data_IF_834937707107
#
_entry.id   IF_834937707107
#
_cell.length_a   1.000
_cell.length_b   1.000
_cell.length_c   1.000
_cell.angle_alpha   90.00
_cell.angle_beta   90.00
_cell.angle_gamma   90.00
#
_symmetry.space_group_name_H-M   'P 1'
#
loop_
_entity.id
_entity.type
_entity.pdbx_description
1 polymer ?
#
# COMPACT_ATOMS: atom_id res chain seq x y z
N UNK A 1 15.65 21.76 -5.74
CA UNK A 1 15.45 23.30 -5.36
C UNK A 1 13.75 23.63 -5.52
N UNK A 2 13.26 22.98 -4.51
CA UNK A 2 11.64 23.07 -4.31
C UNK A 2 11.23 22.75 -2.62
N UNK A 3 11.57 22.50 -1.92
CA UNK A 3 11.46 22.57 -0.51
C UNK A 3 11.59 23.34 0.27
N UNK A 4 12.54 24.23 0.00
CA UNK A 4 12.45 26.01 0.37
C UNK A 4 11.05 26.56 0.37
N UNK A 5 10.66 26.29 -0.71
CA UNK A 5 9.57 27.73 -1.32
C UNK A 5 7.96 26.74 -0.15
N UNK A 6 7.53 25.60 0.31
CA UNK A 6 6.91 24.79 0.43
C UNK A 6 6.91 25.67 2.45
N UNK A 7 7.77 26.11 2.84
CA UNK A 7 7.83 26.42 3.88
C UNK A 7 6.86 27.34 4.02
N UNK A 8 6.91 28.34 3.37
CA UNK A 8 6.53 29.77 3.22
C UNK A 8 4.99 29.62 3.28
N UNK A 9 4.74 28.83 2.32
CA UNK A 9 3.10 28.25 2.27
C UNK A 9 2.58 27.40 3.59
N UNK A 10 3.00 26.46 4.03
CA UNK A 10 2.62 25.72 5.41
C UNK A 10 2.43 26.95 6.54
N UNK A 11 3.65 27.77 6.47
CA UNK A 11 3.45 29.35 7.54
C UNK A 11 2.35 30.33 7.43
N UNK A 12 2.17 30.21 5.97
CA UNK A 12 0.70 31.03 5.24
C UNK A 12 -0.22 30.30 5.94
N UNK A 13 -0.35 28.95 5.87
CA UNK A 13 -1.19 27.96 6.33
C UNK A 13 -2.16 27.95 7.84
N UNK A 14 -0.53 28.46 8.44
CA UNK A 14 -0.72 28.19 9.90
C UNK A 14 -0.83 29.28 10.69
N UNK A 15 -0.75 30.67 9.63
CA UNK A 15 -1.27 32.35 10.23
C UNK A 15 -2.37 32.31 9.37
N UNK A 16 -3.23 31.72 8.90
CA UNK A 16 -4.43 31.64 8.40
C UNK A 16 -5.47 31.08 9.71
N UNK A 17 -5.03 30.34 10.02
CA UNK A 17 -5.69 29.20 11.43
C UNK A 17 -6.32 27.88 10.63
N UNK A 18 -5.40 27.79 9.95
CA UNK A 18 -6.27 25.94 8.89
C UNK A 18 -5.15 25.16 10.19
N UNK A 19 -6.38 24.52 10.32
CA UNK A 19 -6.42 22.94 10.96
C UNK A 19 -4.88 21.74 10.89
N UNK A 20 -4.29 21.54 11.84
CA UNK A 20 -2.99 20.97 11.53
C UNK A 20 -3.50 19.74 10.65
N UNK A 21 -4.70 19.21 10.26
CA UNK A 21 -5.19 18.10 9.70
C UNK A 21 -5.07 18.52 7.65
N UNK A 22 -5.48 19.31 7.57
CA UNK A 22 -5.24 20.55 6.61
C UNK A 22 -3.89 20.14 5.56
N UNK A 23 -2.67 20.66 6.51
CA UNK A 23 -1.20 20.34 6.14
C UNK A 23 -0.71 18.74 6.10
N UNK A 24 -1.60 18.11 6.56
CA UNK A 24 -1.41 16.72 6.35
C UNK A 24 -2.31 15.83 5.34
N UNK A 25 -3.42 15.84 5.16
CA UNK A 25 -4.11 15.87 3.72
C UNK A 25 -3.60 15.21 2.96
N UNK A 26 -2.66 16.01 2.18
CA UNK A 26 -1.75 15.77 0.79
C UNK A 26 -0.16 14.99 1.01
N UNK A 27 0.12 14.66 2.33
CA UNK A 27 0.70 13.91 2.19
C UNK A 27 0.83 12.26 2.79
N UNK A 28 -0.82 12.41 3.33
CA UNK A 28 -1.23 11.17 3.73
C UNK A 28 -2.02 10.36 2.25
N UNK A 29 -2.35 11.49 1.04
CA UNK A 29 -2.60 10.90 -0.12
C UNK A 29 -1.25 10.37 -1.19
N UNK A 30 0.15 11.04 -0.98
CA UNK A 30 1.30 10.83 -1.36
C UNK A 30 1.75 9.21 -0.79
N UNK A 31 1.41 9.12 0.43
CA UNK A 31 1.74 8.29 1.15
C UNK A 31 0.53 6.79 0.45
N UNK A 32 -0.52 7.18 0.27
CA UNK A 32 -1.52 5.70 0.04
C UNK A 32 -1.28 5.53 -1.72
N UNK A 33 -0.75 6.83 -2.50
CA UNK A 33 -0.24 6.61 -4.10
C UNK A 33 1.16 5.59 -4.07
N UNK A 34 1.77 5.65 -2.96
CA UNK A 34 3.24 5.13 -2.82
C UNK A 34 2.95 3.72 -2.64
N UNK A 35 2.12 3.18 -1.54
CA UNK A 35 1.61 1.87 -0.85
C UNK A 35 0.93 1.63 -2.08
N UNK A 36 0.08 1.86 -2.91
CA UNK A 36 -0.73 1.39 -4.01
C UNK A 36 0.21 0.92 -4.84
N UNK A 37 1.38 1.36 -5.62
CA UNK A 37 2.42 1.28 -6.42
C UNK A 37 2.99 -0.13 -5.93
N UNK A 38 3.56 0.40 -4.73
CA UNK A 38 4.36 -0.51 -3.66
C UNK A 38 3.87 -1.99 -3.60
N UNK A 39 2.33 -2.09 -4.18
CA UNK A 39 1.46 -3.30 -3.90
C UNK A 39 1.74 -4.20 -5.13
N UNK A 40 2.13 -3.52 -6.14
CA UNK A 40 1.68 -3.96 -7.29
C UNK A 40 3.19 -4.70 -7.41
N UNK A 41 4.29 -4.80 -7.45
CA UNK A 41 5.35 -5.68 -7.65
C UNK A 41 5.35 -7.11 -6.65
N UNK A 42 4.51 -7.03 -5.53
CA UNK A 42 4.53 -8.50 -4.53
C UNK A 42 3.03 -8.99 -5.19
N UNK A 43 1.97 -8.66 -5.63
CA UNK A 43 1.22 -9.15 -6.06
C UNK A 43 1.03 -9.56 -7.04
N UNK A 44 1.57 -9.45 -8.05
CA UNK A 44 2.31 -10.11 -9.63
C UNK A 44 3.08 -11.53 -8.78
N UNK A 45 4.09 -11.46 -8.10
CA UNK A 45 4.56 -12.57 -7.33
C UNK A 45 4.17 -13.72 -7.09
N UNK A 46 3.20 -13.34 -6.01
CA UNK A 46 2.14 -14.10 -5.70
C UNK A 46 1.04 -14.78 -6.78
N UNK A 47 0.76 -13.96 -7.85
CA UNK A 47 0.28 -14.25 -8.61
C UNK A 47 0.49 -16.00 -9.47
N UNK A 48 2.05 -15.32 -10.21
CA UNK A 48 2.73 -16.08 -10.52
C UNK A 48 3.36 -17.32 -9.44
N UNK A 49 3.86 -16.90 -8.39
CA UNK A 49 4.03 -17.98 -7.23
C UNK A 49 2.86 -18.94 -7.39
N UNK A 50 1.80 -18.59 -7.00
CA UNK A 50 0.70 -19.62 -6.85
C UNK A 50 -0.26 -20.09 -7.86
N UNK A 51 0.17 -19.45 -9.21
CA UNK A 51 -0.14 -20.39 -10.26
C UNK A 51 0.93 -21.47 -10.63
N UNK A 52 2.69 -21.33 -10.44
CA UNK A 52 3.19 -22.37 -10.54
C UNK A 52 3.16 -23.37 -9.42
N UNK A 53 2.76 -22.93 -7.99
CA UNK A 53 2.85 -23.99 -6.85
C UNK A 53 1.20 -25.03 -7.55
N UNK A 54 0.30 -24.13 -8.08
CA UNK A 54 -0.72 -24.70 -8.35
C UNK A 54 -0.57 -26.11 -9.35
N UNK A 55 -0.06 -25.34 -10.08
CA UNK A 55 0.39 -26.58 -11.68
C UNK A 55 0.99 -27.53 -10.99
N UNK A 56 2.25 -27.24 -10.10
CA UNK A 56 2.82 -28.25 -9.69
C UNK A 56 2.40 -29.60 -8.76
N UNK A 57 1.16 -28.87 -7.76
CA UNK A 57 0.53 -29.40 -6.67
C UNK A 57 -0.46 -30.62 -6.95
N UNK A 58 -1.32 -29.85 -7.75
CA UNK A 58 -2.78 -30.52 -7.95
C UNK A 58 -2.81 -31.89 -9.05
N UNK A 59 -1.51 -32.37 -9.92
CA UNK A 59 -2.05 -33.49 -10.33
C UNK A 59 -1.38 -34.87 -8.72
N UNK A 60 -0.94 -34.12 -7.73
CA UNK A 60 -0.43 -35.11 -6.65
C UNK A 60 -1.82 -34.79 -5.34
N UNK A 61 -2.37 -34.17 -5.59
CA UNK A 61 -3.93 -33.48 -4.75
C UNK A 61 -5.00 -34.66 -4.63
N UNK A 62 -5.40 -33.83 -6.46
CA UNK A 62 -6.59 -34.46 -6.87
C UNK A 62 -6.94 -36.17 -6.39
N UNK A 63 -5.38 -36.95 -6.75
CA UNK A 63 -5.59 -38.49 -5.84
C UNK A 63 -5.50 -38.25 -4.58
N UNK A 64 -5.53 -37.29 -3.62
CA UNK A 64 -6.48 -37.65 -2.13
C UNK A 64 -7.25 -37.22 -2.14
N UNK A 65 -8.47 -36.56 -3.32
CA UNK A 65 -9.67 -36.31 -2.50
C UNK A 65 -9.55 -34.87 -1.80
N UNK A 66 -8.32 -33.98 -1.68
CA UNK A 66 -8.27 -32.65 -1.41
C UNK A 66 -8.31 -31.39 -2.87
N UNK A 67 -9.33 -31.14 -2.66
CA UNK A 67 -9.53 -30.36 -4.06
C UNK A 67 -8.96 -28.93 -3.06
N UNK A 68 -7.30 -28.79 -3.92
CA UNK A 68 -7.35 -27.06 -3.15
C UNK A 68 -8.07 -25.61 -3.97
N UNK A 69 -8.76 -24.92 -2.56
CA UNK A 69 -9.77 -24.27 -2.84
C UNK A 69 -9.24 -23.48 -3.98
N UNK A 70 -10.50 -23.29 -4.99
CA UNK A 70 -10.49 -22.65 -6.41
C UNK A 70 -9.57 -21.62 -6.59
N UNK A 71 -8.30 -21.56 -6.87
CA UNK A 71 -6.76 -20.49 -7.37
C UNK A 71 -8.21 -19.08 -7.94
N UNK A 72 -9.10 -19.22 -8.80
CA UNK A 72 -10.29 -18.30 -9.40
C UNK A 72 -10.94 -17.01 -8.43
N UNK A 73 -11.26 -17.95 -6.72
CA UNK A 73 -11.41 -16.45 -5.58
C UNK A 73 -10.81 -16.50 -4.79
N UNK A 74 -9.34 -17.30 -4.53
CA UNK A 74 -8.37 -16.90 -3.62
C UNK A 74 -7.55 -16.03 -4.00
N UNK A 75 -7.05 -15.93 -5.10
CA UNK A 75 -5.89 -15.45 -5.68
C UNK A 75 -6.26 -13.63 -6.09
N UNK A 76 -7.60 -13.48 -6.12
CA UNK A 76 -8.45 -11.85 -6.51
C UNK A 76 -8.31 -11.19 -4.88
N UNK A 77 -8.74 -12.24 -3.92
CA UNK A 77 -9.20 -11.64 -2.54
C UNK A 77 -7.52 -11.29 -2.15
N UNK A 78 -6.56 -12.66 -2.32
CA UNK A 78 -5.22 -12.06 -1.79
C UNK A 78 -4.69 -10.80 -2.16
N UNK A 79 -4.95 -10.82 -3.43
CA UNK A 79 -4.85 -9.32 -3.88
C UNK A 79 -5.01 -8.01 -3.49
N UNK A 80 -6.34 -8.34 -3.43
CA UNK A 80 -7.02 -7.00 -2.48
C UNK A 80 -7.07 -6.89 -1.34
N UNK A 81 -6.83 -8.11 -0.72
CA UNK A 81 -6.10 -7.97 0.79
C UNK A 81 -4.69 -7.49 0.82
N UNK A 82 -3.48 -7.70 -0.43
CA UNK A 82 -2.25 -7.03 -0.02
C UNK A 82 -2.20 -5.83 -0.66
N UNK A 83 -3.44 -4.95 -1.19
CA UNK A 83 -3.37 -3.60 -2.04
C UNK A 83 -3.85 -2.76 -0.80
N UNK A 84 -5.26 -3.41 -0.11
CA UNK A 84 -5.44 -2.40 1.34
C UNK A 84 -4.44 -2.57 2.44
N UNK A 85 -3.88 -3.52 2.20
CA UNK A 85 -2.51 -3.68 3.33
C UNK A 85 -1.92 -2.71 3.19
N UNK A 86 -1.26 -2.97 1.77
CA UNK A 86 -0.54 -1.95 1.40
C UNK A 86 -0.72 -0.26 1.26
N UNK A 87 -1.94 -0.16 1.05
CA UNK A 87 -2.54 1.48 1.44
C UNK A 87 -2.24 2.20 2.51
N UNK A 88 -2.78 1.42 3.46
CA UNK A 88 -2.72 1.37 4.73
C UNK A 88 -1.35 1.93 5.07
N UNK A 89 -0.49 1.16 5.07
CA UNK A 89 1.04 1.06 5.65
C UNK A 89 1.67 2.17 4.85
N UNK A 90 1.09 2.17 3.79
CA UNK A 90 2.17 3.34 3.05
C UNK A 90 1.26 5.03 3.40
N UNK A 91 -0.19 5.04 3.55
CA UNK A 91 -0.37 6.15 4.43
C UNK A 91 0.06 6.27 5.73
N UNK A 92 0.13 5.41 6.44
CA UNK A 92 0.49 5.23 7.96
C UNK A 92 1.87 5.87 8.32
N UNK A 93 2.81 4.97 7.22
CA UNK A 93 4.29 5.62 6.95
C UNK A 93 4.57 6.98 6.38
N UNK A 94 3.23 7.84 5.60
CA UNK A 94 3.88 8.85 5.62
C UNK A 94 3.41 9.91 6.37
N UNK A 95 2.59 9.58 7.25
CA UNK A 95 1.78 10.09 8.39
C UNK A 95 3.15 10.52 9.45
N UNK A 96 3.45 9.11 9.67
CA UNK A 96 4.68 9.03 10.62
C UNK A 96 6.47 9.78 10.33
N UNK A 97 6.61 9.26 8.92
CA UNK A 97 7.58 10.24 8.12
C UNK A 97 7.42 11.60 8.41
N UNK A 98 6.38 11.96 8.51
CA UNK A 98 6.60 13.68 8.25
C UNK A 98 6.69 14.13 9.76
N UNK A 99 6.40 13.23 10.88
CA UNK A 99 6.19 14.25 11.81
C UNK A 99 7.60 13.67 12.45
N UNK A 100 8.30 12.91 12.21
CA UNK A 100 9.84 13.25 12.23
C UNK A 100 10.56 13.74 11.65
N UNK A 101 10.01 14.22 10.36
CA UNK A 101 10.82 15.51 9.92
C UNK A 101 10.90 16.79 9.83
N UNK A 102 9.24 16.95 10.28
CA UNK A 102 9.13 18.32 11.21
C UNK A 102 9.72 18.33 12.72
N UNK A 103 10.42 17.93 13.01
CA UNK A 103 11.10 17.73 14.40
C UNK A 103 12.54 18.64 14.43
N UNK A 104 12.39 19.50 13.44
CA UNK A 104 13.81 20.57 12.83
C UNK A 104 13.13 21.49 12.82
#
# INVERSE_FOLDING_TARGET
MTIMSRHRDIEIMRLVGAKNSYIRGPFFFEGAWVGLLGAIVPSIIIYFAYKAVYASVNPQFEVQGLTLYPADSFVPMLIGGMFCVGIIIGSVGSVISMRRYLKI
#
